data_IF_294068071096
#
_entry.id   IF_294068071096
#
_cell.length_a   1.000
_cell.length_b   1.000
_cell.length_c   1.000
_cell.angle_alpha   90.00
_cell.angle_beta   90.00
_cell.angle_gamma   90.00
#
_symmetry.space_group_name_H-M   'P 1'
#
loop_
_entity.id
_entity.type
_entity.pdbx_description
1 polymer ?
#
# COMPACT_ATOMS: atom_id res chain seq x y z
N UNK A 1 40.02 -27.40 9.21
CA UNK A 1 38.59 -26.80 7.90
C UNK A 1 37.51 -27.25 8.25
N UNK A 2 37.07 -27.70 9.72
CA UNK A 2 35.47 -27.95 10.43
C UNK A 2 35.21 -26.88 11.08
N UNK A 3 36.16 -26.22 11.62
CA UNK A 3 36.41 -24.82 12.27
C UNK A 3 35.78 -23.75 11.49
N UNK A 4 36.56 -23.90 10.55
CA UNK A 4 36.50 -22.67 9.92
C UNK A 4 34.93 -22.36 8.65
N UNK A 5 34.40 -23.39 8.16
CA UNK A 5 32.86 -23.90 7.89
C UNK A 5 32.16 -24.00 8.98
N UNK A 6 32.28 -23.79 10.09
CA UNK A 6 31.72 -23.25 11.41
C UNK A 6 31.21 -21.88 11.67
N UNK A 7 32.11 -21.18 11.67
CA UNK A 7 32.45 -19.59 11.97
C UNK A 7 31.81 -18.98 10.54
N UNK A 8 32.16 -19.15 9.77
CA UNK A 8 32.04 -18.41 8.26
C UNK A 8 30.02 -18.81 8.16
N UNK A 9 29.61 -19.73 8.90
CA UNK A 9 28.08 -20.46 9.18
C UNK A 9 27.66 -19.48 10.38
N UNK A 10 28.05 -18.84 11.12
CA UNK A 10 27.90 -17.99 12.06
C UNK A 10 27.81 -16.53 11.81
N UNK A 11 29.18 -16.22 11.41
CA UNK A 11 28.80 -14.85 10.39
C UNK A 11 27.72 -14.78 9.76
N UNK A 12 27.53 -15.44 8.94
CA UNK A 12 26.53 -15.49 7.42
C UNK A 12 25.06 -15.76 8.26
N UNK A 13 24.91 -16.32 9.48
CA UNK A 13 23.86 -16.74 9.74
C UNK A 13 23.64 -15.19 10.80
N UNK A 14 24.83 -14.76 11.59
CA UNK A 14 24.59 -13.61 12.25
C UNK A 14 24.32 -12.22 11.08
N UNK A 15 25.25 -12.03 9.66
CA UNK A 15 24.90 -11.24 9.07
C UNK A 15 23.33 -11.27 8.80
N UNK A 16 22.78 -12.53 8.43
CA UNK A 16 21.51 -12.87 8.12
C UNK A 16 20.16 -11.81 9.12
N UNK A 17 21.06 -12.06 10.51
CA UNK A 17 20.13 -11.58 11.12
C UNK A 17 20.30 -10.55 11.38
N UNK A 18 21.43 -9.51 11.15
CA UNK A 18 21.33 -7.93 10.84
C UNK A 18 20.83 -7.42 9.97
N UNK A 19 20.39 -8.01 8.93
CA UNK A 19 19.07 -6.78 7.92
C UNK A 19 17.85 -7.11 8.31
N UNK A 20 16.88 -7.92 9.22
CA UNK A 20 15.40 -7.89 8.63
C UNK A 20 15.39 -6.36 9.36
N UNK A 21 15.19 -5.15 8.87
CA UNK A 21 14.45 -4.15 9.24
C UNK A 21 13.14 -3.66 8.32
N UNK A 22 12.26 -3.18 8.91
CA UNK A 22 11.05 -2.48 8.71
C UNK A 22 11.28 -1.11 8.19
N UNK A 23 10.63 -0.63 7.26
CA UNK A 23 10.44 0.87 7.27
C UNK A 23 8.87 1.55 7.33
N UNK A 24 8.50 2.24 8.28
CA UNK A 24 7.25 2.54 8.54
C UNK A 24 7.21 4.13 7.72
N UNK A 25 6.16 3.78 6.87
CA UNK A 25 5.90 5.40 6.29
C UNK A 25 4.58 5.94 5.83
N UNK A 26 3.53 6.59 6.01
CA UNK A 26 2.44 6.96 5.87
C UNK A 26 2.20 7.68 4.43
N UNK A 27 0.60 7.52 4.23
CA UNK A 27 0.02 7.72 3.05
C UNK A 27 -0.36 9.10 3.07
N UNK A 28 -0.32 10.11 2.65
CA UNK A 28 -0.83 11.86 2.39
C UNK A 28 -1.98 11.86 2.71
N UNK A 29 -2.75 10.60 2.19
CA UNK A 29 -4.64 10.75 2.07
C UNK A 29 -5.14 10.89 3.35
N UNK A 30 -4.68 10.92 4.51
CA UNK A 30 -5.26 11.49 6.04
C UNK A 30 -5.35 13.05 6.02
N UNK A 31 -4.49 13.80 5.30
CA UNK A 31 -4.56 15.13 5.77
C UNK A 31 -4.96 16.11 4.20
N UNK A 32 -5.23 15.04 2.89
CA UNK A 32 -5.86 15.66 1.68
C UNK A 32 -6.13 14.70 0.54
N UNK A 33 -7.47 14.29 0.75
CA UNK A 33 -7.89 12.96 0.01
C UNK A 33 -8.05 13.88 -1.65
N UNK A 34 -7.18 12.93 -2.56
CA UNK A 34 -7.10 12.91 -3.83
C UNK A 34 -8.40 12.85 -4.57
N UNK A 35 -8.96 11.78 -3.90
CA UNK A 35 -10.33 11.19 -4.72
C UNK A 35 -11.63 12.28 -4.11
N UNK A 36 -11.27 13.29 -3.30
CA UNK A 36 -12.25 13.86 -2.89
C UNK A 36 -11.87 14.93 -2.39
N UNK A 37 -11.92 16.00 -3.38
CA UNK A 37 -10.50 17.37 -2.66
C UNK A 37 -11.26 18.29 -1.63
N UNK A 38 -12.43 17.84 -1.49
CA UNK A 38 -13.11 18.97 -0.51
C UNK A 38 -12.83 18.49 0.74
N UNK A 39 -12.24 16.87 0.58
CA UNK A 39 -11.66 16.62 2.11
C UNK A 39 -10.05 16.95 2.47
N UNK A 40 -9.85 18.07 3.13
CA UNK A 40 -8.95 18.44 3.25
C UNK A 40 -7.80 19.50 1.97
N UNK A 41 -8.58 19.75 1.23
CA UNK A 41 -8.04 19.88 0.18
C UNK A 41 -7.26 21.83 0.38
N UNK A 42 -7.46 22.55 1.69
CA UNK A 42 -7.06 23.29 2.03
C UNK A 42 -5.72 23.45 2.94
N UNK A 43 -5.51 21.95 3.36
CA UNK A 43 -4.57 21.50 3.70
C UNK A 43 -2.41 21.93 2.81
N UNK A 44 -2.00 22.26 3.73
CA UNK A 44 -0.79 22.64 2.75
C UNK A 44 0.07 21.28 2.72
N UNK A 45 0.74 20.98 1.75
CA UNK A 45 1.88 20.11 1.50
C UNK A 45 2.91 19.69 2.80
N UNK A 46 3.14 21.21 3.08
CA UNK A 46 4.46 21.48 3.93
C UNK A 46 3.68 20.85 5.94
N UNK A 47 2.48 21.02 5.51
CA UNK A 47 2.18 21.09 7.16
C UNK A 47 1.79 19.01 7.17
N UNK A 48 1.00 18.73 5.68
CA UNK A 48 1.08 16.96 5.64
C UNK A 48 2.85 16.50 6.29
N UNK A 49 4.05 16.94 5.51
CA UNK A 49 5.09 16.12 5.17
C UNK A 49 5.30 16.80 7.02
N UNK A 50 5.37 17.71 7.21
CA UNK A 50 5.94 18.28 9.10
C UNK A 50 5.32 17.04 9.93
N UNK A 51 4.23 16.72 10.00
CA UNK A 51 3.56 16.15 10.61
C UNK A 51 3.61 15.18 10.58
N UNK A 52 3.66 14.34 9.56
CA UNK A 52 4.44 12.71 8.79
C UNK A 52 5.45 12.47 10.11
N UNK A 53 6.55 13.50 9.58
CA UNK A 53 7.52 13.20 10.08
C UNK A 53 7.67 13.61 11.63
N UNK A 54 6.97 14.35 12.31
CA UNK A 54 6.88 14.57 13.94
C UNK A 54 6.22 13.60 14.52
N UNK A 55 5.14 12.50 13.49
CA UNK A 55 4.65 11.67 13.83
C UNK A 55 6.04 10.38 14.24
N UNK A 56 6.87 10.22 13.39
CA UNK A 56 7.93 9.56 13.42
C UNK A 56 8.07 8.66 12.49
N UNK A 57 7.17 8.95 11.57
CA UNK A 57 7.63 7.91 10.52
C UNK A 57 8.89 8.63 9.36
N UNK A 58 9.55 7.58 8.55
CA UNK A 58 10.57 8.21 7.86
C UNK A 58 10.36 8.13 6.28
N UNK A 59 9.41 7.89 5.87
CA UNK A 59 8.81 7.67 4.59
C UNK A 59 7.05 8.39 4.54
N UNK A 60 6.86 8.78 3.13
CA UNK A 60 5.94 9.31 3.02
C UNK A 60 5.44 8.78 1.59
N UNK A 61 4.00 8.33 0.98
CA UNK A 61 3.75 8.12 -0.66
C UNK A 61 3.35 9.35 -0.91
N UNK A 62 3.97 9.64 -2.45
CA UNK A 62 3.20 10.63 -2.98
C UNK A 62 1.73 10.34 -3.15
N UNK A 63 1.32 11.95 -3.10
CA UNK A 63 -0.50 12.47 -3.41
C UNK A 63 -0.26 13.67 -4.76
N UNK A 64 -1.55 13.74 -4.75
CA UNK A 64 -1.73 14.74 -5.71
C UNK A 64 -1.35 16.63 -5.89
N UNK A 65 -0.57 16.50 -4.39
CA UNK A 65 0.06 17.95 -3.77
C UNK A 65 0.96 17.99 -3.94
N UNK A 66 2.04 16.44 -4.33
CA UNK A 66 3.28 16.75 -4.37
C UNK A 66 4.02 17.27 -5.56
N UNK A 67 5.01 17.72 -5.98
CA UNK A 67 5.58 18.19 -6.92
C UNK A 67 5.67 16.81 -7.77
N UNK A 68 5.52 17.14 -8.78
CA UNK A 68 5.58 16.28 -10.27
C UNK A 68 7.10 16.16 -10.56
N UNK A 69 7.96 16.90 -10.46
CA UNK A 69 9.64 17.09 -10.51
C UNK A 69 10.59 15.84 -9.71
N UNK A 70 11.29 15.42 -9.62
CA UNK A 70 12.37 15.67 -8.79
C UNK A 70 13.05 16.87 -8.11
N UNK A 71 13.35 17.44 -8.83
CA UNK A 71 14.25 18.63 -8.70
C UNK A 71 13.67 19.37 -7.79
N UNK A 72 12.21 19.36 -7.65
CA UNK A 72 11.34 19.89 -6.57
C UNK A 72 11.50 19.25 -5.55
N UNK A 73 10.51 17.67 -5.37
CA UNK A 73 10.16 17.04 -4.94
C UNK A 73 11.28 16.29 -4.04
N UNK A 74 12.90 15.84 -4.06
CA UNK A 74 13.80 15.54 -3.53
C UNK A 74 14.23 16.74 -2.31
N UNK A 75 14.13 17.99 -2.58
CA UNK A 75 14.89 18.83 -1.46
C UNK A 75 13.47 19.20 -0.47
N UNK A 76 12.36 19.06 -1.17
CA UNK A 76 11.04 19.03 -0.37
C UNK A 76 11.00 18.11 0.72
N UNK A 77 11.18 16.94 0.45
CA UNK A 77 11.31 15.69 1.21
C UNK A 77 12.37 15.76 2.15
N UNK A 78 13.26 16.08 1.72
CA UNK A 78 14.85 16.27 2.38
C UNK A 78 14.34 17.44 3.74
N UNK A 79 13.79 17.91 3.16
CA UNK A 79 13.04 19.19 4.30
C UNK A 79 12.76 18.80 5.86
N UNK A 80 12.15 17.68 5.90
CA UNK A 80 11.63 17.01 6.44
C UNK A 80 12.16 15.51 7.18
N UNK A 81 12.96 15.05 6.29
CA UNK A 81 14.05 13.92 6.50
C UNK A 81 12.74 12.99 6.53
N UNK A 82 11.84 12.77 5.51
CA UNK A 82 11.41 11.76 4.63
C UNK A 82 11.92 11.12 3.37
N UNK A 83 11.22 10.12 3.04
CA UNK A 83 11.79 9.59 1.53
C UNK A 83 10.76 9.33 1.09
N UNK A 84 10.19 8.71 -0.18
CA UNK A 84 9.39 8.77 -1.04
C UNK A 84 9.49 7.18 -1.10
N UNK A 85 7.70 6.49 -0.10
CA UNK A 85 8.27 5.31 0.17
C UNK A 85 7.50 4.68 -1.26
N UNK A 86 6.91 5.32 -1.98
CA UNK A 86 5.78 4.55 -3.33
C UNK A 86 4.72 5.79 -3.74
N UNK A 87 3.74 5.27 -4.01
CA UNK A 87 2.56 6.15 -4.68
C UNK A 87 1.75 5.48 -5.88
N UNK A 88 0.53 5.72 -5.43
CA UNK A 88 -0.56 5.50 -6.58
C UNK A 88 -0.44 5.41 -7.89
N UNK A 89 -0.71 4.62 -8.50
CA UNK A 89 -0.79 4.81 -10.49
C UNK A 89 -2.16 4.18 -10.64
N UNK A 90 -3.16 4.79 -11.44
CA UNK A 90 -4.05 4.03 -11.62
C UNK A 90 -4.28 3.82 -13.21
N UNK A 91 -3.77 2.67 -13.44
CA UNK A 91 -4.23 1.92 -14.66
C UNK A 91 -5.39 2.03 -15.39
N UNK A 92 -5.02 1.87 -16.88
CA UNK A 92 -6.34 1.57 -17.24
C UNK A 92 -5.84 0.22 -18.33
N UNK A 93 -5.31 -0.68 -18.16
CA UNK A 93 -4.57 -2.08 -18.66
C UNK A 93 -6.46 -2.64 -19.18
N UNK A 94 -7.24 -2.80 -18.62
CA UNK A 94 -8.09 -3.20 -19.28
C UNK A 94 -9.03 -2.72 -20.45
N UNK A 95 -8.45 -1.58 -20.94
CA UNK A 95 -9.36 -0.62 -22.09
C UNK A 95 -7.81 -0.11 -22.94
N UNK A 96 -6.73 -0.30 -22.37
CA UNK A 96 -5.51 0.12 -22.90
C UNK A 96 -4.60 -1.49 -23.31
N UNK A 97 -3.79 -1.01 -24.62
CA UNK A 97 -2.63 -1.79 -24.76
C UNK A 97 -1.98 -1.43 -23.96
N UNK A 98 -0.76 -2.50 -23.59
CA UNK A 98 0.48 -2.55 -22.29
C UNK A 98 0.77 -1.29 -23.01
N UNK A 99 1.51 -0.89 -24.50
CA UNK A 99 2.31 -0.25 -25.23
C UNK A 99 1.65 1.20 -24.93
N UNK A 100 0.51 1.52 -24.63
CA UNK A 100 -0.44 2.59 -24.46
C UNK A 100 -0.15 2.80 -23.11
N UNK A 101 -0.41 2.12 -21.98
CA UNK A 101 -0.08 1.75 -20.76
C UNK A 101 1.62 2.07 -20.22
N UNK A 102 2.38 1.89 -20.77
CA UNK A 102 4.17 2.42 -20.95
C UNK A 102 4.18 3.47 -21.23
N UNK A 103 3.39 4.25 -22.46
CA UNK A 103 3.51 5.86 -22.29
C UNK A 103 3.24 6.16 -21.48
N UNK A 104 2.22 6.05 -20.80
CA UNK A 104 1.42 7.17 -19.65
C UNK A 104 2.25 7.22 -18.53
N UNK A 105 2.61 6.51 -18.26
CA UNK A 105 3.52 5.97 -16.74
C UNK A 105 4.91 6.57 -16.78
N UNK A 106 5.51 6.96 -17.84
CA UNK A 106 6.44 7.46 -18.01
C UNK A 106 6.77 8.43 -17.40
N UNK A 107 6.04 9.35 -16.38
CA UNK A 107 6.64 10.41 -16.02
C UNK A 107 6.20 10.52 -14.53
N UNK A 108 5.72 9.61 -14.28
CA UNK A 108 6.34 8.78 -12.55
C UNK A 108 6.94 8.19 -12.73
N UNK A 109 6.85 7.23 -13.26
CA UNK A 109 8.11 6.22 -13.54
C UNK A 109 9.08 7.03 -13.42
N UNK A 110 9.94 8.13 -14.22
CA UNK A 110 10.89 8.78 -14.18
C UNK A 110 11.14 9.29 -12.28
N UNK A 111 9.87 10.28 -12.05
CA UNK A 111 9.84 10.57 -10.80
C UNK A 111 10.00 9.56 -9.45
N UNK A 112 9.66 9.11 -9.61
CA UNK A 112 9.45 7.60 -8.91
C UNK A 112 11.39 6.91 -8.71
N UNK A 113 11.80 6.97 -10.02
CA UNK A 113 12.79 6.43 -10.14
C UNK A 113 13.81 7.63 -9.12
N UNK A 114 13.85 8.60 -9.37
CA UNK A 114 14.78 9.93 -9.32
C UNK A 114 14.76 9.84 -7.91
N UNK A 115 13.58 9.92 -7.32
CA UNK A 115 13.44 10.02 -5.74
C UNK A 115 13.76 8.63 -4.91
N UNK A 116 14.06 7.41 -5.70
CA UNK A 116 14.73 6.33 -5.12
C UNK A 116 13.03 5.39 -4.47
N UNK A 117 12.41 5.57 -4.93
CA UNK A 117 11.03 4.65 -3.87
C UNK A 117 10.91 3.21 -4.87
N UNK A 118 10.99 2.19 -3.96
CA UNK A 118 11.23 0.77 -3.97
C UNK A 118 10.16 0.04 -5.19
N UNK A 119 8.94 0.86 -5.03
CA UNK A 119 8.26 0.81 -5.84
C UNK A 119 6.72 1.07 -6.73
N UNK A 120 6.14 0.94 -7.47
CA UNK A 120 4.97 1.71 -7.52
C UNK A 120 4.22 0.83 -7.22
N UNK A 121 2.99 1.70 -6.32
CA UNK A 121 1.16 0.97 -5.80
C UNK A 121 0.81 1.15 -6.95
N UNK A 122 0.29 -0.05 -7.86
CA UNK A 122 -0.27 -0.01 -8.92
C UNK A 122 -1.83 -0.69 -9.10
N UNK A 123 -2.83 0.10 -9.49
CA UNK A 123 -4.05 -0.54 -9.10
C UNK A 123 -4.90 -0.12 -10.75
N UNK A 124 -5.67 -1.51 -11.04
CA UNK A 124 -6.79 -1.38 -12.46
C UNK A 124 -7.82 -0.35 -12.20
N UNK A 125 -7.70 0.81 -12.70
CA UNK A 125 -9.02 1.68 -12.30
C UNK A 125 -10.04 1.53 -13.59
N UNK A 126 -10.38 0.88 -14.35
CA UNK A 126 -10.91 1.19 -15.58
C UNK A 126 -12.08 0.59 -15.33
N UNK A 127 -13.58 1.16 -15.29
CA UNK A 127 -14.43 0.95 -14.69
C UNK A 127 -14.92 0.92 -13.17
N UNK A 128 -14.08 1.15 -12.43
CA UNK A 128 -14.06 1.30 -10.97
C UNK A 128 -14.96 2.11 -10.55
N UNK A 129 -15.58 2.17 -9.23
CA UNK A 129 -16.35 2.85 -8.77
C UNK A 129 -16.44 3.65 -7.42
N UNK A 130 -15.38 3.49 -7.17
CA UNK A 130 -14.69 3.96 -5.77
C UNK A 130 -15.10 4.74 -5.45
N UNK A 131 -14.70 6.07 -6.64
CA UNK A 131 -15.40 7.17 -6.60
C UNK A 131 -16.57 7.99 -6.92
N UNK A 132 -17.78 6.78 -7.05
CA UNK A 132 -18.52 6.97 -7.77
C UNK A 132 -19.57 6.62 -6.06
N UNK A 133 -20.41 8.24 -5.53
CA UNK A 133 -21.09 8.00 -4.52
C UNK A 133 -22.36 7.56 -4.51
N UNK A 134 -22.74 7.13 -6.22
CA UNK A 134 -24.08 6.49 -5.88
C UNK A 134 -24.23 4.70 -6.21
N UNK A 135 -23.12 4.48 -6.51
CA UNK A 135 -22.45 2.99 -7.03
C UNK A 135 -22.45 2.09 -5.49
N UNK A 136 -23.35 1.68 -5.59
CA UNK A 136 -23.06 0.13 -4.39
C UNK A 136 -22.10 -0.77 -4.66
N UNK A 137 -21.69 -1.14 -3.34
CA UNK A 137 -20.39 -1.64 -3.13
C UNK A 137 -20.78 -3.11 -4.09
N UNK A 138 -21.23 -4.36 -3.92
CA UNK A 138 -21.76 -5.08 -4.57
C UNK A 138 -21.89 -5.23 -5.61
N UNK A 139 -21.98 -3.81 -6.49
CA UNK A 139 -21.95 -3.25 -7.89
C UNK A 139 -20.26 -2.97 -8.96
N UNK A 140 -19.83 -3.73 -7.87
CA UNK A 140 -18.00 -3.50 -8.37
C UNK A 140 -18.21 -4.40 -9.78
N UNK A 141 -17.27 -3.43 -10.48
CA UNK A 141 -16.89 -4.52 -11.47
C UNK A 141 -16.10 -5.79 -11.44
N UNK A 142 -16.15 -6.72 -12.68
CA UNK A 142 -15.96 -7.91 -12.65
C UNK A 142 -15.49 -8.77 -14.06
N UNK A 143 -14.20 -9.32 -14.07
CA UNK A 143 -14.03 -9.49 -15.45
C UNK A 143 -14.35 -11.07 -15.59
N UNK A 144 -14.97 -11.16 -16.34
CA UNK A 144 -15.44 -12.92 -17.08
C UNK A 144 -13.54 -13.14 -17.27
N UNK A 145 -14.06 -14.59 -17.33
CA UNK A 145 -12.77 -15.80 -18.09
C UNK A 145 -11.53 -15.40 -19.37
N UNK A 146 -12.53 -14.50 -20.22
CA UNK A 146 -11.22 -14.53 -21.21
C UNK A 146 -11.05 -12.90 -21.22
N UNK A 147 -11.52 -12.18 -20.39
CA UNK A 147 -11.28 -11.04 -20.08
C UNK A 147 -9.71 -11.39 -18.97
N UNK A 148 -10.41 -11.89 -18.32
CA UNK A 148 -9.09 -11.90 -16.83
C UNK A 148 -7.90 -13.02 -17.32
N UNK A 149 -8.19 -13.85 -18.50
CA UNK A 149 -6.59 -14.43 -18.86
C UNK A 149 -6.15 -13.22 -19.69
N UNK A 150 -6.68 -12.63 -20.46
CA UNK A 150 -6.56 -11.43 -21.15
C UNK A 150 -5.37 -10.52 -20.60
N UNK A 151 -6.40 -9.87 -19.29
CA UNK A 151 -5.84 -9.36 -18.16
C UNK A 151 -4.50 -9.52 -17.42
N UNK A 152 -4.30 -10.64 -17.00
CA UNK A 152 -3.43 -11.61 -16.23
C UNK A 152 -2.34 -11.56 -17.40
N UNK A 153 -2.18 -11.63 -18.42
CA UNK A 153 -1.11 -11.38 -19.80
C UNK A 153 -0.75 -9.94 -19.87
N UNK A 154 -1.68 -8.98 -19.78
CA UNK A 154 -0.98 -7.89 -19.69
C UNK A 154 -0.69 -7.31 -18.69
N UNK A 155 -0.90 -7.21 -17.44
CA UNK A 155 -0.32 -6.78 -16.00
C UNK A 155 0.89 -7.55 -16.41
N UNK A 156 1.18 -8.90 -16.26
CA UNK A 156 2.21 -9.87 -16.62
C UNK A 156 3.55 -9.17 -17.28
N UNK A 157 3.05 -8.57 -18.14
CA UNK A 157 4.28 -7.66 -19.11
C UNK A 157 4.29 -6.46 -18.68
N UNK A 158 3.58 -5.77 -18.29
CA UNK A 158 3.48 -4.38 -17.84
C UNK A 158 4.85 -4.81 -16.50
N UNK A 159 4.23 -5.58 -15.33
CA UNK A 159 5.14 -5.78 -14.22
C UNK A 159 6.69 -6.66 -15.18
N UNK A 160 6.94 -7.40 -15.66
CA UNK A 160 7.85 -7.55 -16.47
C UNK A 160 8.57 -5.98 -16.92
N UNK A 161 8.09 -5.51 -17.24
CA UNK A 161 8.56 -4.05 -18.05
C UNK A 161 8.91 -3.14 -16.81
N UNK A 162 7.82 -2.67 -16.60
CA UNK A 162 8.29 -2.04 -14.74
C UNK A 162 9.93 -2.56 -13.91
N UNK A 163 9.76 -3.78 -13.76
CA UNK A 163 11.03 -4.88 -13.48
C UNK A 163 12.30 -4.30 -13.85
N UNK A 164 12.36 -4.78 -15.58
CA UNK A 164 13.45 -4.56 -16.03
C UNK A 164 13.99 -2.73 -16.42
N UNK A 165 12.64 -1.83 -15.88
CA UNK A 165 13.05 -0.57 -15.42
C UNK A 165 13.98 -0.11 -13.98
N UNK A 166 14.17 -1.36 -13.36
CA UNK A 166 14.06 -1.28 -11.99
C UNK A 166 13.34 -0.40 -10.99
N UNK A 167 12.14 -0.76 -11.59
CA UNK A 167 10.95 -0.25 -10.81
C UNK A 167 9.77 -1.11 -10.42
N UNK A 168 9.85 -1.84 -9.32
CA UNK A 168 8.91 -3.09 -9.13
C UNK A 168 7.50 -2.61 -8.97
N UNK A 169 6.17 -3.71 -10.15
CA UNK A 169 4.91 -2.80 -9.71
C UNK A 169 4.57 -3.81 -8.48
N UNK A 170 3.96 -3.16 -7.83
CA UNK A 170 2.82 -3.44 -6.85
C UNK A 170 2.05 -3.56 -6.63
N UNK A 171 0.98 -4.38 -7.27
CA UNK A 171 -0.03 -4.30 -7.33
C UNK A 171 -1.60 -4.52 -5.88
N UNK A 172 -2.21 -3.36 -6.09
CA UNK A 172 -3.06 -2.60 -5.05
C UNK A 172 -4.54 -3.52 -5.40
N UNK A 173 -4.55 -4.35 -4.62
CA UNK A 173 -6.06 -4.67 -4.65
C UNK A 173 -6.86 -3.52 -3.64
N UNK A 174 -7.96 -3.30 -4.33
CA UNK A 174 -8.56 -2.01 -3.77
C UNK A 174 -10.39 -2.40 -4.33
N UNK A 175 -10.88 -1.81 -2.78
CA UNK A 175 -13.09 -1.70 -2.82
C UNK A 175 -13.10 -1.28 -3.96
N UNK A 176 -14.52 -1.61 -4.63
CA UNK A 176 -14.74 -0.58 -6.00
C UNK A 176 -13.97 -1.01 -7.04
N UNK A 177 -13.13 -2.03 -7.31
CA UNK A 177 -12.24 -2.43 -8.45
C UNK A 177 -12.30 -3.55 -9.35
N UNK A 178 -11.80 -4.46 -10.09
CA UNK A 178 -11.64 -5.24 -10.64
C UNK A 178 -11.06 -6.79 -9.40
N UNK A 179 -10.07 -5.92 -8.84
CA UNK A 179 -9.12 -7.17 -7.99
C UNK A 179 -9.57 -6.77 -6.60
N UNK A 180 -10.49 -6.99 -5.86
CA UNK A 180 -10.96 -6.51 -4.57
C UNK A 180 -10.64 -7.57 -3.47
N UNK A 181 -11.62 -8.85 -4.11
CA UNK A 181 -11.58 -10.08 -3.00
C UNK A 181 -10.23 -11.16 -2.85
N UNK A 182 -10.16 -11.28 -1.37
CA UNK A 182 -9.07 -12.30 -1.59
C UNK A 182 -8.95 -13.16 -2.48
N UNK A 183 -9.77 -13.66 -3.20
CA UNK A 183 -10.11 -14.40 -4.81
C UNK A 183 -9.81 -14.25 -5.39
N UNK A 184 -10.11 -13.10 -5.91
CA UNK A 184 -9.74 -11.77 -7.29
C UNK A 184 -8.09 -11.53 -7.36
N UNK A 185 -7.32 -11.31 -5.66
CA UNK A 185 -5.94 -11.74 -5.43
C UNK A 185 -5.29 -12.77 -5.55
N UNK A 186 -5.88 -13.48 -5.08
CA UNK A 186 -5.32 -15.10 -5.33
C UNK A 186 -5.16 -15.57 -6.82
N UNK A 187 -6.22 -15.40 -7.82
CA UNK A 187 -6.31 -15.39 -9.34
C UNK A 187 -5.09 -14.87 -9.55
N UNK A 188 -4.94 -13.35 -9.80
CA UNK A 188 -4.21 -12.43 -10.21
C UNK A 188 -2.82 -13.57 -9.65
N UNK A 189 -2.44 -13.45 -8.22
CA UNK A 189 -0.97 -13.81 -8.10
C UNK A 189 -0.28 -15.52 -9.04
N UNK A 190 -1.85 -15.92 -8.73
CA UNK A 190 -1.79 -17.68 -9.35
C UNK A 190 -1.57 -17.47 -11.27
N UNK A 191 -2.41 -16.55 -11.73
CA UNK A 191 -2.16 -16.56 -13.24
C UNK A 191 -1.42 -15.36 -13.73
N UNK A 192 -0.38 -14.67 -12.88
CA UNK A 192 0.61 -13.87 -13.14
C UNK A 192 2.16 -14.39 -13.14
N UNK A 193 3.02 -13.69 -13.90
CA UNK A 193 4.56 -13.60 -13.49
C UNK A 193 5.00 -12.70 -12.22
N UNK A 194 6.03 -13.79 -11.78
CA UNK A 194 6.71 -13.15 -10.48
C UNK A 194 6.76 -11.64 -10.84
N UNK A 195 7.25 -11.10 -11.57
CA UNK A 195 7.21 -9.43 -11.38
C UNK A 195 6.06 -8.61 -11.62
N UNK A 196 4.77 -9.23 -11.09
CA UNK A 196 3.50 -8.57 -10.31
C UNK A 196 3.65 -8.92 -9.12
N UNK A 197 4.13 -8.04 -8.69
CA UNK A 197 4.37 -7.92 -6.84
C UNK A 197 2.98 -7.46 -6.63
N UNK A 198 2.74 -7.53 -4.88
CA UNK A 198 1.60 -7.21 -4.47
C UNK A 198 2.01 -5.96 -3.21
N UNK A 199 0.79 -4.97 -3.22
CA UNK A 199 0.72 -4.01 -2.15
C UNK A 199 -0.34 -4.80 -1.28
N UNK A 200 -0.11 -5.40 -0.17
CA UNK A 200 -1.02 -6.28 0.66
C UNK A 200 -1.95 -5.16 1.52
N UNK A 201 -3.09 -4.60 0.89
CA UNK A 201 -3.55 -4.17 1.96
C UNK A 201 -4.90 -4.41 3.17
N UNK A 202 -4.08 -4.29 4.28
CA UNK A 202 -5.10 -4.97 5.55
C UNK A 202 -6.73 -4.64 5.64
N UNK A 203 -6.81 -3.23 5.31
CA UNK A 203 -8.26 -2.30 5.16
C UNK A 203 -9.55 -2.74 4.05
N UNK A 204 -9.03 -2.65 2.99
CA UNK A 204 -9.31 -2.87 1.81
C UNK A 204 -9.97 -4.90 1.94
N UNK A 205 -8.63 -5.86 2.20
CA UNK A 205 -8.63 -6.94 2.59
C UNK A 205 -9.78 -7.54 3.02
N UNK A 206 -9.61 -6.73 4.52
CA UNK A 206 -11.13 -6.92 5.54
C UNK A 206 -12.61 -6.37 5.12
N UNK A 207 -12.16 -5.36 4.73
CA UNK A 207 -13.60 -4.55 3.72
C UNK A 207 -14.06 -5.49 2.90
N UNK A 208 -13.39 -6.26 2.36
CA UNK A 208 -14.09 -7.56 1.15
C UNK A 208 -14.11 -8.94 1.69
N UNK A 209 -14.09 -8.95 2.91
CA UNK A 209 -14.06 -9.84 4.04
C UNK A 209 -13.21 -11.28 3.58
N UNK A 210 -11.64 -10.77 3.13
CA UNK A 210 -10.86 -11.59 3.11
C UNK A 210 -9.89 -11.40 4.24
N UNK A 211 -9.03 -12.56 4.08
CA UNK A 211 -7.67 -12.86 5.34
C UNK A 211 -6.74 -12.91 4.56
N UNK A 212 -5.90 -11.19 4.87
CA UNK A 212 -4.49 -10.71 4.81
C UNK A 212 -3.61 -12.04 4.85
N UNK A 213 -3.72 -12.34 6.14
CA UNK A 213 -2.94 -13.82 7.27
C UNK A 213 -2.76 -14.50 6.43
N UNK A 214 -3.70 -15.17 5.43
CA UNK A 214 -3.55 -16.22 4.51
C UNK A 214 -2.97 -15.85 3.32
N UNK A 215 -3.18 -14.54 3.17
CA UNK A 215 -2.64 -14.00 1.66
C UNK A 215 -0.73 -13.94 1.86
N UNK A 216 -0.41 -13.50 3.08
CA UNK A 216 0.89 -13.79 3.75
C UNK A 216 1.52 -14.87 3.99
N UNK A 217 0.81 -16.11 4.12
CA UNK A 217 1.31 -17.11 3.80
C UNK A 217 1.34 -17.76 3.07
N UNK A 218 0.77 -17.68 1.99
CA UNK A 218 0.94 -18.31 0.50
C UNK A 218 1.65 -17.73 -0.34
N UNK A 219 1.55 -16.30 -0.21
CA UNK A 219 2.15 -15.36 -1.48
C UNK A 219 3.10 -13.92 -0.59
N UNK A 220 3.62 -14.80 -0.05
CA UNK A 220 5.02 -13.68 0.91
C UNK A 220 5.73 -13.17 0.32
N UNK A 221 6.50 -13.84 -0.92
CA UNK A 221 7.21 -13.26 -2.07
C UNK A 221 6.96 -12.74 -3.13
N UNK A 222 5.86 -12.68 -2.76
CA UNK A 222 5.18 -11.63 -3.70
C UNK A 222 4.70 -10.32 -3.05
N UNK A 223 4.39 -10.50 -1.84
CA UNK A 223 4.30 -8.73 -0.84
C UNK A 223 5.49 -8.29 -0.92
N UNK A 224 5.40 -6.90 -1.74
CA UNK A 224 6.66 -5.87 -1.50
C UNK A 224 6.61 -4.45 -0.62
N UNK A 225 5.26 -4.60 -0.70
CA UNK A 225 4.51 -3.28 -0.14
C UNK A 225 3.58 -3.93 0.93
N UNK A 226 3.05 -3.00 2.19
CA UNK A 226 2.11 -2.98 2.77
C UNK A 226 1.29 -1.97 3.03
N UNK A 227 0.29 -1.59 3.13
CA UNK A 227 -0.68 -0.96 3.90
C UNK A 227 -1.40 -1.48 5.07
N UNK A 228 -0.87 -0.35 5.66
CA UNK A 228 -1.44 -1.06 7.02
C UNK A 228 -2.97 -0.06 7.81
N UNK A 229 -3.89 -0.45 6.80
CA UNK A 229 -4.80 0.49 7.30
C UNK A 229 -6.09 -0.51 7.94
N UNK A 230 -6.53 0.35 8.94
CA UNK A 230 -7.53 -0.81 9.84
C UNK A 230 -8.84 0.20 9.84
N UNK A 231 -9.65 -0.96 10.62
CA UNK A 231 -11.63 -0.79 9.82
C UNK A 231 -12.35 -0.81 11.31
N UNK A 232 -13.01 -0.09 11.62
CA UNK A 232 -13.88 -0.33 12.83
C UNK A 232 -14.84 -1.01 12.78
N UNK A 233 -15.09 -1.86 13.06
CA UNK A 233 -15.93 -3.27 12.58
C UNK A 233 -17.58 -2.95 13.01
N UNK A 234 -18.14 -1.93 13.46
CA UNK A 234 -19.13 -1.44 13.40
C UNK A 234 -19.76 -1.06 12.21
N UNK A 235 -18.53 -0.06 11.72
CA UNK A 235 -19.13 0.74 10.63
C UNK A 235 -18.79 -0.25 9.31
N UNK A 236 -18.06 -1.14 9.14
CA UNK A 236 -17.70 -2.19 8.47
C UNK A 236 -19.35 -3.11 8.39
N UNK A 237 -19.76 -3.54 9.05
CA UNK A 237 -20.93 -4.52 9.46
C UNK A 237 -22.29 -3.73 9.05
N UNK A 238 -22.10 -2.25 9.38
CA UNK A 238 -23.07 -1.14 8.76
C UNK A 238 -22.97 -1.25 6.98
N UNK A 239 -21.95 -0.89 6.25
CA UNK A 239 -21.78 -0.51 5.60
C UNK A 239 -22.33 -1.97 4.68
N UNK A 240 -21.85 -3.32 4.92
CA UNK A 240 -21.91 -4.25 4.44
C UNK A 240 -23.40 -4.29 4.21
N UNK A 241 -24.03 -3.81 5.56
CA UNK A 241 -25.67 -4.88 5.35
C UNK A 241 -26.82 -4.04 4.91
N UNK A 242 -26.52 -2.62 4.35
CA UNK A 242 -26.71 -1.69 3.71
C UNK A 242 -26.35 -1.47 2.76
N UNK A 243 -24.86 -2.19 1.79
CA UNK A 243 -24.65 -2.19 0.80
C UNK A 243 -24.37 -0.45 0.19
N UNK A 244 -23.34 0.21 1.13
CA UNK A 244 -23.33 1.10 0.84
C UNK A 244 -22.35 1.53 -0.07
N UNK A 245 -22.13 2.72 -0.89
CA UNK A 245 -20.76 2.99 -1.68
C UNK A 245 -19.73 3.06 -0.92
N UNK A 246 -18.72 2.70 -1.69
CA UNK A 246 -17.17 2.87 -0.99
C UNK A 246 -17.31 4.40 -0.26
N UNK A 247 -17.63 5.26 -1.05
CA UNK A 247 -17.69 6.66 -0.36
C UNK A 247 -18.64 7.16 0.69
N UNK A 248 -19.58 5.95 0.60
CA UNK A 248 -20.44 6.50 1.69
C UNK A 248 -19.94 5.68 3.09
N UNK A 249 -19.25 4.17 2.69
CA UNK A 249 -18.98 3.74 4.07
C UNK A 249 -17.41 4.40 4.70
N UNK A 250 -16.87 5.20 3.67
CA UNK A 250 -15.65 5.66 4.06
C UNK A 250 -15.91 7.06 4.45
N UNK A 251 -17.04 8.18 4.60
CA UNK A 251 -17.43 9.20 5.22
C UNK A 251 -18.06 8.85 6.80
N UNK A 252 -18.51 7.64 6.67
CA UNK A 252 -19.19 6.89 7.82
C UNK A 252 -18.34 6.68 8.96
N UNK A 253 -16.41 7.05 8.04
CA UNK A 253 -15.51 6.58 8.97
C UNK A 253 -15.16 4.90 8.95
N UNK A 254 -15.73 4.34 7.94
CA UNK A 254 -15.10 2.62 8.23
C UNK A 254 -13.54 2.37 8.06
N UNK A 255 -12.56 3.40 7.48
CA UNK A 255 -11.58 3.53 7.70
C UNK A 255 -10.80 3.80 9.01
N UNK A 256 -9.57 3.56 9.48
CA UNK A 256 -8.75 3.95 10.30
C UNK A 256 -7.68 3.82 10.27
N UNK A 257 -6.59 4.26 11.32
CA UNK A 257 -5.39 4.04 11.43
C UNK A 257 -5.25 2.97 12.71
N UNK A 258 -3.96 1.45 12.28
CA UNK A 258 -3.64 0.61 13.25
C UNK A 258 -3.83 0.97 14.34
N UNK A 259 -4.68 0.50 15.42
CA UNK A 259 -4.80 0.52 16.45
C UNK A 259 -6.02 1.65 17.00
N UNK A 260 -6.89 1.87 16.06
CA UNK A 260 -8.14 2.40 16.35
C UNK A 260 -9.30 1.80 16.05
N UNK A 261 -8.61 0.28 14.92
CA UNK A 261 -9.58 -0.60 14.42
C UNK A 261 -9.75 -2.05 14.83
N UNK A 262 -10.18 -2.71 14.09
CA UNK A 262 -10.34 -4.46 14.73
C UNK A 262 -9.23 -5.19 14.63
N UNK A 263 -8.19 -4.86 13.43
CA UNK A 263 -7.24 -5.64 12.81
C UNK A 263 -6.21 -5.65 13.94
N UNK A 264 -5.90 -7.09 14.60
CA UNK A 264 -4.62 -7.67 15.06
C UNK A 264 -3.70 -7.66 13.92
N UNK A 265 -3.15 -6.85 13.94
CA UNK A 265 -1.28 -6.95 13.08
C UNK A 265 -0.32 -8.51 13.75
N UNK A 266 -0.45 -8.29 15.25
CA UNK A 266 0.40 -9.20 15.31
C UNK A 266 0.85 -10.70 14.81
N UNK A 267 0.21 -11.35 14.30
CA UNK A 267 -0.07 -12.80 13.58
C UNK A 267 0.44 -12.31 12.27
N UNK A 268 -0.02 -11.25 11.94
CA UNK A 268 0.84 -10.54 10.52
C UNK A 268 2.62 -10.32 10.24
N UNK A 269 2.38 -9.51 11.60
CA UNK A 269 3.86 -9.04 11.66
C UNK A 269 4.73 -10.29 12.39
N UNK A 270 4.38 -11.74 12.85
CA UNK A 270 5.25 -12.81 13.02
C UNK A 270 5.31 -13.69 11.65
N UNK A 271 4.39 -13.60 11.01
CA UNK A 271 4.31 -14.14 9.66
C UNK A 271 6.04 -13.46 8.70
N UNK A 272 5.54 -11.92 8.87
CA UNK A 272 6.60 -11.09 7.96
C UNK A 272 8.10 -11.27 8.65
N UNK A 273 8.04 -11.54 9.73
CA UNK A 273 9.08 -11.91 10.49
C UNK A 273 9.79 -13.57 9.70
N UNK A 274 9.06 -14.45 10.14
CA UNK A 274 9.37 -15.70 9.17
C UNK A 274 9.76 -15.49 7.90
N UNK A 275 9.26 -14.98 7.30
CA UNK A 275 9.37 -14.67 5.64
C UNK A 275 10.22 -13.65 5.25
N UNK A 276 11.29 -13.32 6.58
CA UNK A 276 12.53 -12.02 6.25
C UNK A 276 11.85 -10.93 5.81
N UNK A 277 10.53 -10.50 6.10
CA UNK A 277 10.21 -8.91 4.96
C UNK A 277 11.17 -7.66 5.57
N UNK A 278 11.46 -6.89 4.06
CA UNK A 278 12.46 -5.96 4.67
C UNK A 278 11.64 -4.60 3.92
N UNK A 279 10.33 -4.83 3.75
CA UNK A 279 10.20 -3.53 3.03
C UNK A 279 9.47 -2.64 4.00
N UNK A 280 8.52 -1.54 3.12
CA UNK A 280 7.56 -0.77 3.68
C UNK A 280 6.24 -1.26 4.55
N UNK A 281 6.00 -0.31 5.45
CA UNK A 281 4.67 -0.56 6.62
C UNK A 281 4.16 0.41 6.41
N UNK A 282 3.16 1.24 5.45
CA UNK A 282 2.82 2.40 5.19
C UNK A 282 1.40 2.51 6.01
N UNK A 283 1.28 2.84 7.09
CA UNK A 283 0.12 3.58 7.65
C UNK A 283 -0.57 4.70 6.18
N UNK A 284 -1.86 3.80 6.36
CA UNK A 284 -3.00 4.17 5.18
C UNK A 284 -4.28 4.54 6.02
N UNK A 285 -5.25 5.87 6.25
CA UNK A 285 -6.14 5.87 6.44
C UNK A 285 -6.85 6.78 5.66
N UNK A 286 -7.79 6.44 5.49
CA UNK A 286 -9.01 7.29 4.24
C UNK A 286 -9.87 7.53 4.90
N UNK A 287 -9.49 8.97 5.71
CA UNK A 287 -10.44 9.65 6.95
C UNK A 287 -10.82 11.04 6.50
N UNK A 288 -11.86 11.63 7.09
CA UNK A 288 -12.13 12.97 6.92
C UNK A 288 -11.54 13.65 7.90
N UNK A 289 -10.25 14.73 7.66
CA UNK A 289 -9.56 15.16 8.39
C UNK A 289 -10.53 16.44 9.91
N UNK A 290 -11.52 16.89 8.99
CA UNK A 290 -12.47 17.23 10.41
C UNK A 290 -13.15 16.17 11.25
N UNK A 291 -12.85 14.95 10.84
CA UNK A 291 -13.32 14.52 12.19
C UNK A 291 -12.29 13.63 12.55
N UNK A 292 -11.56 12.97 12.14
CA UNK A 292 -10.03 12.60 12.47
C UNK A 292 -8.97 13.09 11.94
N UNK A 293 -8.89 14.15 13.22
CA UNK A 293 -7.49 14.92 13.35
C UNK A 293 -6.05 14.04 12.67
N UNK A 294 -5.53 14.21 11.11
CA UNK A 294 -4.56 13.22 10.58
C UNK A 294 -3.40 13.56 11.37
N UNK A 295 -2.94 14.26 12.42
CA UNK A 295 -1.70 14.07 13.16
C UNK A 295 -2.03 13.14 13.98
N UNK A 296 -2.72 13.36 15.29
CA UNK A 296 -3.49 12.62 15.77
C UNK A 296 -3.43 11.37 15.93
N UNK A 297 -3.81 11.17 14.73
CA UNK A 297 -4.00 9.77 14.11
C UNK A 297 -3.09 8.77 13.49
N UNK A 298 -2.25 9.66 12.65
CA UNK A 298 -0.51 9.09 12.24
C UNK A 298 0.09 8.89 13.69
N UNK A 299 0.14 9.95 15.03
CA UNK A 299 0.75 9.70 15.98
C UNK A 299 0.03 8.04 16.62
N UNK A 300 -1.50 7.70 16.65
CA UNK A 300 -1.93 6.48 17.41
C UNK A 300 -1.09 5.21 16.24
N UNK A 301 -0.95 5.64 14.91
CA UNK A 301 -0.89 4.29 14.09
C UNK A 301 0.85 4.06 14.21
N UNK A 302 1.48 5.22 14.34
CA UNK A 302 2.96 4.74 14.26
C UNK A 302 3.16 4.19 15.71
N UNK A 303 2.65 4.37 16.61
CA UNK A 303 2.65 3.90 18.12
C UNK A 303 2.32 2.30 18.15
N UNK A 304 1.24 2.45 17.65
CA UNK A 304 0.56 0.85 17.81
C UNK A 304 1.13 -0.36 16.86
N UNK A 305 2.23 0.53 15.62
CA UNK A 305 2.66 -0.38 14.82
C UNK A 305 4.16 -0.45 15.34
N UNK A 306 4.85 0.33 16.04
CA UNK A 306 6.11 0.19 16.62
C UNK A 306 6.04 -0.91 18.00
N UNK A 307 5.16 -0.62 18.54
CA UNK A 307 4.95 -1.32 19.94
C UNK A 307 4.44 -2.70 19.79
N UNK A 308 3.67 -3.37 18.26
CA UNK A 308 3.54 -4.69 17.87
C UNK A 308 4.74 -5.03 17.35
N UNK A 309 5.44 -4.30 16.06
CA UNK A 309 7.09 -4.97 15.28
C UNK A 309 7.64 -5.42 16.58
N UNK A 310 7.96 -4.51 17.68
CA UNK A 310 8.33 -4.69 19.05
C UNK A 310 8.16 -5.83 19.74
N UNK A 311 6.97 -6.23 20.14
CA UNK A 311 6.23 -7.60 20.56
C UNK A 311 6.93 -8.75 19.04
N UNK A 312 6.91 -8.35 18.16
CA UNK A 312 7.32 -9.48 17.00
C UNK A 312 8.63 -9.73 16.87
N UNK A 313 9.62 -8.66 17.76
CA UNK A 313 10.71 -8.79 17.41
C UNK A 313 11.41 -8.54 16.20
N UNK A 314 11.20 -7.57 15.61
CA UNK A 314 11.34 -6.89 14.46
C UNK A 314 12.08 -5.46 14.53
N UNK A 315 13.07 -5.28 13.71
CA UNK A 315 13.76 -3.94 13.69
C UNK A 315 13.07 -2.89 13.13
N UNK A 316 12.97 -1.81 13.59
CA UNK A 316 12.13 -0.86 12.54
C UNK A 316 13.58 -0.20 12.39
N UNK A 317 14.23 0.06 10.94
CA UNK A 317 14.72 1.20 10.24
C UNK A 317 14.52 2.49 10.74
N UNK A 318 15.54 3.45 11.60
CA UNK A 318 15.29 4.94 11.82
C UNK A 318 16.42 5.34 10.63
N UNK A 319 16.00 6.51 9.82
CA UNK A 319 17.20 7.77 9.76
C UNK A 319 18.25 8.13 10.69
#
# INVERSE_FOLDING_TARGET
>A
NFLVLFDLNIEYILAKKIFMSVKLGIAPIAWSNDDMPELGGDTPLEQCLLEASQAGFIGIESGGKFPNKSEELIPKLNEFNLNLCSGWYGANLRKNTVEEEKKVIQDQLKLFKDCNAPCIVFAEVAGSIQGDPDKKLSTRPKMDEEESKNYYKKISEMGKYLQDQGMPLAYHHHMGTVIETEEDTIKLLENTDDSVKLTLDTGHMLFAQGNSLEILKNFSDRVIHMHCKDIRKNVLDKSLKEDLSFRGAFLEGAFTVPGDGCIDYKPLFDVLKEKNYSGWLVVEAEQDPAKANPFEYAKIGYKYLTETLNKSNIQIFKN
#
